data_IF_566584031114
#
_entry.id   IF_566584031114
#
_cell.length_a   1.000
_cell.length_b   1.000
_cell.length_c   1.000
_cell.angle_alpha   90.00
_cell.angle_beta   90.00
_cell.angle_gamma   90.00
#
_symmetry.space_group_name_H-M   'P 1'
#
loop_
_entity.id
_entity.type
_entity.pdbx_description
1 polymer ?
#
# COMPACT_ATOMS: atom_id res chain seq x y z
N UNK A 1 13.62 -19.21 -21.07
CA UNK A 1 12.72 -18.88 -21.71
C UNK A 1 11.88 -18.00 -21.06
N UNK A 2 11.41 -16.70 -20.94
CA UNK A 2 10.98 -15.90 -19.65
C UNK A 2 9.49 -15.39 -20.52
N UNK A 3 8.44 -16.09 -19.91
CA UNK A 3 7.33 -15.41 -19.93
C UNK A 3 6.60 -14.66 -18.87
N UNK A 4 6.62 -13.90 -18.65
CA UNK A 4 6.19 -12.83 -17.73
C UNK A 4 4.55 -12.16 -18.25
N UNK A 5 3.42 -12.45 -18.03
CA UNK A 5 2.23 -12.21 -18.25
C UNK A 5 2.29 -10.85 -17.14
N UNK A 6 1.83 -9.98 -17.84
CA UNK A 6 1.39 -8.58 -16.92
C UNK A 6 -0.32 -8.47 -17.10
N UNK A 7 -0.32 -8.71 -15.98
CA UNK A 7 -2.05 -8.25 -14.94
C UNK A 7 -2.81 -7.36 -15.01
N UNK A 8 -3.31 -7.00 -15.69
CA UNK A 8 -4.48 -5.76 -16.09
C UNK A 8 -5.16 -6.38 -15.37
N UNK A 9 -6.56 -5.71 -14.35
CA UNK A 9 -7.44 -5.44 -13.40
C UNK A 9 -8.52 -4.47 -14.43
N UNK A 10 -9.30 -5.19 -14.54
CA UNK A 10 -10.83 -4.81 -15.43
C UNK A 10 -11.94 -4.46 -13.99
N UNK A 11 -12.61 -3.61 -13.61
CA UNK A 11 -13.01 -3.48 -12.53
C UNK A 11 -14.66 -3.91 -12.95
N UNK A 12 -15.38 -4.55 -12.04
CA UNK A 12 -16.99 -5.33 -11.76
C UNK A 12 -17.29 -5.28 -10.35
N UNK A 13 -18.31 -4.69 -9.95
CA UNK A 13 -18.40 -4.73 -8.59
C UNK A 13 -20.26 -4.89 -8.24
N UNK A 14 -20.74 -5.63 -7.18
CA UNK A 14 -21.37 -5.74 -6.30
C UNK A 14 -21.60 -6.11 -4.98
N UNK A 15 -21.87 -5.49 -4.23
CA UNK A 15 -22.81 -4.09 -3.40
C UNK A 15 -22.60 -4.42 -1.86
N UNK A 16 -22.59 -3.00 -0.99
CA UNK A 16 -23.12 -2.38 -1.15
C UNK A 16 -22.47 -1.42 -0.37
N UNK A 17 -22.53 -0.43 -1.35
CA UNK A 17 -22.67 1.35 -1.18
C UNK A 17 -21.83 2.57 -1.86
N UNK A 18 -23.19 2.63 -2.48
CA UNK A 18 -22.52 2.93 -4.08
C UNK A 18 -23.33 5.20 -3.43
N UNK A 19 -22.06 5.83 -3.80
CA UNK A 19 -22.26 7.42 -3.69
C UNK A 19 -22.34 7.77 -5.20
N UNK A 20 -23.48 8.45 -5.36
CA UNK A 20 -23.76 9.30 -6.79
C UNK A 20 -23.31 10.70 -6.51
N UNK A 21 -22.19 11.59 -7.13
CA UNK A 21 -22.57 12.99 -6.56
C UNK A 21 -23.92 13.31 -6.99
N UNK A 22 -24.90 13.69 -6.27
CA UNK A 22 -25.61 15.22 -7.28
C UNK A 22 -25.17 16.32 -6.97
N UNK A 23 -25.05 16.78 -8.13
CA UNK A 23 -25.13 18.35 -8.74
C UNK A 23 -26.36 19.07 -8.94
N UNK A 24 -26.27 19.90 -8.25
CA UNK A 24 -27.54 20.73 -7.92
C UNK A 24 -27.31 21.89 -8.57
N UNK A 25 -27.89 21.83 -9.36
CA UNK A 25 -28.31 23.27 -10.18
C UNK A 25 -29.65 23.20 -11.20
N UNK A 26 -30.65 24.31 -10.75
CA UNK A 26 -31.83 25.16 -11.11
C UNK A 26 -32.77 24.70 -12.30
N UNK A 27 -34.03 24.43 -11.87
CA UNK A 27 -35.26 25.01 -12.04
C UNK A 27 -35.60 25.66 -13.27
N UNK A 28 -36.96 25.23 -13.89
CA UNK A 28 -38.05 25.20 -15.06
C UNK A 28 -39.17 24.51 -14.44
N UNK A 29 -40.11 25.05 -13.69
CA UNK A 29 -41.71 25.38 -14.15
C UNK A 29 -42.80 24.28 -14.85
N UNK A 30 -43.95 24.51 -14.20
CA UNK A 30 -45.18 23.64 -14.60
C UNK A 30 -45.71 22.33 -13.97
N UNK A 31 -46.40 22.05 -13.04
CA UNK A 31 -47.55 23.39 -12.87
C UNK A 31 -49.02 22.05 -13.12
N UNK A 32 -49.52 21.91 -12.13
CA UNK A 32 -51.13 21.86 -11.69
C UNK A 32 -52.20 21.78 -10.77
N UNK A 33 -52.95 22.13 -10.00
CA UNK A 33 -53.33 22.46 -9.46
C UNK A 33 -54.36 21.49 -8.85
N UNK A 34 -54.59 20.89 -7.24
CA UNK A 34 -55.50 19.99 -7.08
C UNK A 34 -55.86 21.23 -5.53
N UNK A 35 -57.32 21.79 -5.00
CA UNK A 35 -57.31 21.98 -4.19
C UNK A 35 -57.78 20.85 -2.93
N UNK A 36 -57.20 21.06 -1.91
CA UNK A 36 -58.01 20.16 -0.96
C UNK A 36 -58.37 21.12 0.50
N UNK A 37 -59.42 21.61 1.00
CA UNK A 37 -59.14 22.48 2.19
C UNK A 37 -59.17 22.07 3.60
N UNK A 38 -58.55 22.50 4.22
CA UNK A 38 -59.26 22.47 5.72
C UNK A 38 -58.24 21.55 6.54
N UNK A 39 -57.26 21.46 7.54
CA UNK A 39 -57.71 21.56 9.17
C UNK A 39 -56.45 22.37 9.47
N UNK A 40 -56.05 23.50 10.19
CA UNK A 40 -55.32 24.01 10.84
C UNK A 40 -54.95 23.22 12.57
N UNK A 41 -53.42 22.69 12.44
CA UNK A 41 -53.25 21.89 13.47
C UNK A 41 -51.77 22.13 13.84
N UNK A 42 -51.56 23.05 14.82
CA UNK A 42 -50.31 23.88 15.53
C UNK A 42 -49.23 22.38 15.51
N UNK A 43 -48.40 22.32 15.29
CA UNK A 43 -47.34 21.23 15.63
C UNK A 43 -46.52 22.22 16.12
N UNK A 44 -46.45 22.04 17.54
CA UNK A 44 -45.42 22.17 17.81
C UNK A 44 -44.04 21.37 17.91
N UNK A 45 -43.08 21.52 16.79
CA UNK A 45 -41.95 20.89 16.51
C UNK A 45 -41.01 21.41 17.76
N UNK A 46 -40.33 20.63 18.65
CA UNK A 46 -39.74 20.53 19.34
C UNK A 46 -38.31 20.42 17.90
N UNK A 47 -37.61 21.24 17.74
CA UNK A 47 -36.25 21.29 17.21
C UNK A 47 -35.51 21.13 18.14
N UNK A 48 -34.95 19.64 18.36
CA UNK A 48 -34.15 18.38 19.05
C UNK A 48 -32.97 18.77 18.10
N UNK A 49 -32.16 19.62 18.11
CA UNK A 49 -30.97 20.52 17.62
C UNK A 49 -30.10 18.90 17.95
N UNK A 50 -30.11 18.12 17.21
CA UNK A 50 -29.34 17.00 17.50
C UNK A 50 -27.70 17.53 16.80
N UNK A 51 -27.03 17.65 17.71
CA UNK A 51 -25.59 17.68 17.27
C UNK A 51 -25.01 16.59 16.60
N UNK A 52 -25.03 16.22 15.11
CA UNK A 52 -23.93 15.53 14.07
C UNK A 52 -22.96 15.50 14.60
N UNK A 53 -22.29 14.46 15.56
CA UNK A 53 -20.66 14.82 16.04
C UNK A 53 -20.26 14.11 14.53
N UNK A 54 -19.60 15.15 14.09
CA UNK A 54 -18.53 14.64 13.18
C UNK A 54 -17.03 14.40 13.45
N UNK A 55 -17.75 13.07 13.88
CA UNK A 55 -16.27 12.33 14.37
C UNK A 55 -16.07 11.13 13.25
N UNK A 56 -15.58 11.47 11.99
CA UNK A 56 -14.49 10.52 11.25
C UNK A 56 -14.06 11.15 9.86
N UNK A 57 -12.85 12.11 9.93
CA UNK A 57 -11.82 12.38 9.55
C UNK A 57 -10.49 10.92 9.96
N UNK A 58 -10.13 10.27 8.62
CA UNK A 58 -9.17 9.39 9.43
C UNK A 58 -8.32 10.13 9.71
N UNK A 59 -8.04 10.40 10.93
CA UNK A 59 -6.81 10.60 11.59
C UNK A 59 -5.59 10.02 11.70
N UNK A 60 -4.43 10.76 11.72
CA UNK A 60 -3.24 10.20 12.04
C UNK A 60 -3.05 9.30 13.23
N UNK A 61 -3.47 8.03 13.76
CA UNK A 61 -3.02 7.27 15.23
C UNK A 61 -1.77 7.29 15.45
N UNK A 62 -1.28 7.95 16.61
CA UNK A 62 0.16 7.92 16.90
C UNK A 62 0.66 6.89 17.81
N UNK A 63 1.61 6.67 18.39
CA UNK A 63 2.11 5.43 19.46
C UNK A 63 1.94 4.36 18.96
N UNK A 64 0.51 4.07 19.03
CA UNK A 64 -0.18 2.39 18.91
C UNK A 64 -1.35 2.54 18.44
N UNK A 65 -1.31 1.70 17.16
CA UNK A 65 -2.96 1.06 16.15
C UNK A 65 -3.04 -0.22 16.40
N UNK A 66 -4.28 -0.19 16.22
CA UNK A 66 -4.96 -1.67 16.05
C UNK A 66 -5.89 -1.58 15.28
N UNK A 67 -5.67 -2.70 13.73
CA UNK A 67 -6.61 -2.55 12.95
C UNK A 67 -6.63 -4.32 12.28
N UNK A 68 -7.32 -4.64 11.42
CA UNK A 68 -7.32 -5.83 10.53
C UNK A 68 -6.68 -5.86 9.01
N UNK A 69 -5.55 -6.77 9.11
CA UNK A 69 -5.46 -6.64 7.43
C UNK A 69 -5.71 -8.06 6.68
N UNK A 70 -6.74 -7.98 5.96
CA UNK A 70 -6.83 -8.83 4.98
C UNK A 70 -6.06 -8.90 3.95
N UNK A 71 -5.18 -9.80 2.91
CA UNK A 71 -4.62 -9.70 2.14
C UNK A 71 -5.73 -11.04 0.97
N UNK A 72 -6.12 -10.98 0.30
CA UNK A 72 -6.82 -11.22 -0.73
C UNK A 72 -6.37 -11.52 -2.18
N UNK A 73 -5.88 -12.51 -2.76
CA UNK A 73 -5.39 -12.92 -4.38
C UNK A 73 -6.68 -14.26 -4.87
N UNK A 74 -6.77 -13.32 -5.64
CA UNK A 74 -7.09 -14.29 -6.58
C UNK A 74 -5.90 -15.60 -7.89
N UNK A 75 -6.09 -16.42 -7.63
CA UNK A 75 -4.74 -16.76 -8.90
C UNK A 75 -5.35 -16.86 -10.38
N UNK A 76 -4.24 -16.62 -11.30
CA UNK A 76 -4.68 -16.28 -12.59
C UNK A 76 -5.14 -17.66 -13.27
N UNK A 77 -4.87 -17.42 -14.33
CA UNK A 77 -5.35 -18.87 -15.30
C UNK A 77 -3.88 -19.49 -15.54
N UNK A 78 -3.60 -20.90 -14.81
CA UNK A 78 -2.62 -21.37 -14.89
C UNK A 78 -2.31 -22.92 -15.83
N UNK A 79 -1.36 -22.20 -16.81
CA UNK A 79 -1.49 -23.09 -18.44
C UNK A 79 -0.28 -24.16 -17.66
N UNK A 80 0.15 -24.28 -16.80
CA UNK A 80 1.41 -25.42 -16.85
C UNK A 80 1.96 -24.92 -15.38
N UNK A 81 3.22 -25.43 -14.77
CA UNK A 81 3.77 -25.64 -13.74
C UNK A 81 3.42 -23.99 -13.08
N UNK A 82 3.25 -24.01 -11.96
CA UNK A 82 2.96 -22.77 -11.43
C UNK A 82 3.54 -23.10 -10.29
N UNK A 83 4.33 -21.55 -9.71
CA UNK A 83 4.68 -21.84 -8.03
C UNK A 83 4.42 -20.10 -7.65
N UNK A 84 3.68 -20.30 -6.45
CA UNK A 84 3.38 -18.89 -6.16
C UNK A 84 4.45 -19.38 -4.47
N UNK A 85 4.87 -17.48 -3.95
CA UNK A 85 5.39 -17.22 -2.44
C UNK A 85 4.42 -16.08 -2.56
N UNK A 86 3.95 -16.32 -1.33
CA UNK A 86 3.40 -14.99 -0.26
C UNK A 86 3.43 -15.09 0.51
N UNK A 87 4.38 -14.01 0.99
CA UNK A 87 4.66 -13.49 2.18
C UNK A 87 3.85 -13.28 3.36
N UNK A 88 4.19 -14.10 4.96
CA UNK A 88 3.10 -13.87 5.62
C UNK A 88 3.59 -13.18 6.78
N UNK A 89 2.64 -12.64 6.86
CA UNK A 89 3.20 -10.84 8.30
C UNK A 89 3.45 -11.97 9.42
N UNK A 90 4.30 -11.09 10.18
CA UNK A 90 5.30 -11.89 11.46
C UNK A 90 5.14 -10.94 12.46
N UNK A 91 5.10 -11.47 13.71
CA UNK A 91 5.69 -10.35 14.52
C UNK A 91 6.97 -9.74 15.06
N UNK A 92 7.01 -8.81 15.68
CA UNK A 92 8.65 -8.39 15.65
C UNK A 92 8.50 -7.22 16.89
N UNK A 93 9.74 -6.62 16.88
CA UNK A 93 9.73 -5.37 18.30
C UNK A 93 8.98 -3.95 18.20
N UNK A 94 8.21 -3.82 17.18
CA UNK A 94 7.53 -3.04 16.44
C UNK A 94 5.44 -3.62 16.52
N UNK A 95 5.38 -4.64 16.36
CA UNK A 95 4.18 -5.57 15.68
C UNK A 95 3.85 -6.53 16.19
N UNK A 96 2.76 -6.62 16.53
CA UNK A 96 2.07 -7.80 17.08
C UNK A 96 1.02 -8.07 16.17
N UNK A 97 0.93 -9.89 15.55
CA UNK A 97 0.58 -10.38 14.26
C UNK A 97 -0.23 -10.82 14.90
N UNK A 98 -2.10 -11.73 14.83
CA UNK A 98 -2.33 -12.98 15.00
C UNK A 98 -2.91 -13.12 13.95
N UNK A 99 -3.04 -14.59 13.28
CA UNK A 99 -3.59 -15.23 12.40
C UNK A 99 -5.04 -15.47 12.77
N UNK A 100 -5.97 -14.69 12.25
CA UNK A 100 -7.74 -14.67 12.67
C UNK A 100 -7.99 -15.71 11.32
N UNK A 101 -7.66 -15.91 10.34
CA UNK A 101 -7.93 -16.93 9.38
C UNK A 101 -7.19 -17.27 8.02
N UNK A 102 -7.28 -17.97 7.84
CA UNK A 102 -5.84 -18.32 6.94
C UNK A 102 -6.48 -19.96 5.76
N UNK A 103 -6.65 -18.80 4.44
CA UNK A 103 -8.11 -19.98 3.98
C UNK A 103 -7.44 -19.57 2.47
N UNK A 104 -6.36 -20.97 2.26
CA UNK A 104 -5.60 -21.18 0.83
C UNK A 104 -5.93 -22.95 0.52
N UNK A 105 -6.89 -22.58 -0.28
CA UNK A 105 -7.70 -23.73 -0.87
C UNK A 105 -6.60 -24.57 -1.42
N UNK A 106 -5.85 -25.17 -1.14
CA UNK A 106 -4.57 -25.44 -2.12
C UNK A 106 -3.02 -26.40 -1.05
N UNK A 107 -2.48 -26.95 -1.34
CA UNK A 107 -1.58 -27.72 -0.36
C UNK A 107 -0.87 -26.63 -0.49
N UNK A 108 0.46 -26.43 0.37
CA UNK A 108 1.31 -25.20 0.83
C UNK A 108 1.94 -25.45 2.06
N UNK A 109 3.50 -25.00 1.69
CA UNK A 109 4.45 -25.09 2.98
C UNK A 109 4.47 -24.10 3.79
N UNK A 110 5.27 -23.70 5.14
CA UNK A 110 5.71 -22.64 4.90
C UNK A 110 6.78 -22.99 4.94
N UNK A 111 7.72 -22.10 4.63
CA UNK A 111 9.53 -21.87 4.57
C UNK A 111 10.04 -20.25 4.62
N UNK A 112 10.81 -20.32 5.36
CA UNK A 112 11.58 -19.37 5.82
C UNK A 112 12.96 -18.87 4.31
N UNK A 113 12.95 -17.57 4.15
CA UNK A 113 13.62 -16.57 2.96
C UNK A 113 15.37 -17.10 3.61
N UNK A 114 16.31 -17.80 3.19
CA UNK A 114 17.53 -17.77 4.12
C UNK A 114 18.28 -16.12 4.54
N UNK A 115 18.34 -15.49 4.12
CA UNK A 115 18.77 -13.88 4.83
C UNK A 115 18.33 -13.03 5.16
N UNK A 116 16.30 -13.17 5.53
CA UNK A 116 16.06 -12.72 6.34
C UNK A 116 15.19 -13.16 7.32
N UNK A 117 15.07 -14.58 7.13
CA UNK A 117 14.41 -15.29 7.86
C UNK A 117 12.47 -14.31 7.71
N UNK A 118 12.21 -14.42 6.50
CA UNK A 118 10.75 -13.75 6.59
C UNK A 118 9.79 -15.25 6.01
N UNK A 119 9.13 -15.12 6.89
CA UNK A 119 7.88 -16.74 6.34
C UNK A 119 7.22 -16.40 5.14
N UNK A 120 7.19 -17.49 4.44
CA UNK A 120 6.83 -17.51 3.07
C UNK A 120 5.81 -18.64 3.45
N UNK A 121 4.70 -18.45 2.92
CA UNK A 121 3.55 -19.54 1.88
C UNK A 121 4.23 -20.01 0.49
N UNK A 122 4.46 -21.23 0.61
CA UNK A 122 4.89 -21.55 -1.06
C UNK A 122 3.83 -22.79 -1.21
N UNK A 123 3.16 -22.33 -2.33
CA UNK A 123 2.32 -23.39 -3.34
C UNK A 123 2.82 -23.61 -4.82
N UNK A 124 2.33 -25.00 -5.34
CA UNK A 124 2.55 -25.19 -6.06
C UNK A 124 0.86 -25.64 -7.29
N UNK A 125 0.43 -24.35 -7.38
CA UNK A 125 -1.24 -24.89 -7.65
C UNK A 125 -1.01 -25.67 -9.36
N UNK A 126 -1.88 -26.12 -9.51
CA UNK A 126 -2.36 -26.43 -11.11
C UNK A 126 -2.92 -26.41 -11.73
N UNK A 127 -3.50 -26.44 -13.06
CA UNK A 127 -4.38 -25.74 -13.96
C UNK A 127 -5.71 -25.60 -13.15
N UNK A 128 -6.26 -26.89 -12.63
CA UNK A 128 -7.02 -27.03 -11.70
C UNK A 128 -7.70 -25.70 -10.81
N UNK A 129 -6.70 -25.46 -9.93
CA UNK A 129 -6.64 -24.38 -9.07
C UNK A 129 -6.91 -22.74 -9.98
N UNK A 130 -6.73 -22.63 -10.97
CA UNK A 130 -7.05 -21.63 -11.81
C UNK A 130 -8.28 -20.56 -11.22
N UNK A 131 -8.07 -19.28 -10.64
CA UNK A 131 -9.00 -18.36 -10.23
C UNK A 131 -9.21 -19.04 -9.06
N UNK A 132 -9.35 -19.89 -8.18
CA UNK A 132 -9.28 -20.34 -6.81
C UNK A 132 -8.57 -18.96 -6.23
N UNK A 133 -9.09 -18.40 -5.00
CA UNK A 133 -9.21 -17.50 -4.28
C UNK A 133 -8.39 -18.03 -2.86
N UNK A 134 -7.54 -16.69 -2.38
CA UNK A 134 -6.66 -16.92 -0.80
C UNK A 134 -7.41 -16.16 -0.69
N UNK A 135 -7.08 -16.17 0.67
CA UNK A 135 -7.47 -15.21 1.79
C UNK A 135 -6.74 -15.49 3.39
N UNK A 136 -6.03 -14.19 3.76
CA UNK A 136 -5.34 -14.30 4.62
C UNK A 136 -6.00 -12.84 5.89
N UNK A 137 -6.37 -13.27 6.83
CA UNK A 137 -6.98 -12.54 7.81
C UNK A 137 -6.04 -12.13 8.82
N UNK A 138 -5.69 -11.34 9.09
CA UNK A 138 -4.40 -10.51 10.32
C UNK A 138 -5.65 -9.57 11.19
N UNK A 139 -4.95 -9.47 12.60
CA UNK A 139 -5.50 -8.70 13.45
C UNK A 139 -3.95 -8.24 13.67
N UNK A 140 -3.54 -7.05 13.12
CA UNK A 140 -2.44 -6.31 13.82
C UNK A 140 -2.44 -5.53 14.95
N UNK A 141 -1.34 -5.14 15.89
CA UNK A 141 -1.11 -4.25 16.59
C UNK A 141 -0.13 -3.76 16.31
N UNK A 142 0.34 -2.58 15.74
CA UNK A 142 1.80 -2.02 15.46
C UNK A 142 2.13 -0.90 16.48
N UNK A 143 3.32 -0.65 16.82
CA UNK A 143 3.73 0.68 17.61
C UNK A 143 4.64 1.35 16.06
N UNK A 144 4.52 2.59 16.83
CA UNK A 144 4.75 3.70 15.88
C UNK A 144 6.79 3.38 15.85
N UNK A 145 7.47 3.40 15.27
CA UNK A 145 8.97 3.50 15.14
C UNK A 145 9.47 4.96 15.07
N UNK A 146 10.05 4.85 16.64
CA UNK A 146 10.76 6.73 16.33
C UNK A 146 12.33 5.94 15.57
N UNK A 147 13.09 7.22 15.71
CA UNK A 147 14.49 7.15 15.18
C UNK A 147 15.31 6.42 16.54
N UNK A 148 16.08 5.21 16.35
CA UNK A 148 16.80 4.73 17.28
C UNK A 148 18.29 4.58 16.97
N UNK A 149 19.44 4.11 17.38
CA UNK A 149 20.76 3.87 17.26
C UNK A 149 20.42 2.51 17.22
N UNK A 150 21.22 1.92 15.60
CA UNK A 150 21.42 0.57 15.68
C UNK A 150 22.14 0.22 16.19
N UNK A 151 22.42 -0.91 17.41
CA UNK A 151 23.36 -1.77 17.78
C UNK A 151 23.54 -3.18 17.90
N UNK A 152 24.87 -3.10 17.45
CA UNK A 152 25.50 -4.90 17.03
C UNK A 152 24.32 -5.82 15.75
N UNK A 153 24.22 -4.84 14.96
CA UNK A 153 23.92 -5.39 13.48
C UNK A 153 25.11 -5.12 12.55
N UNK A 154 25.22 -5.99 11.87
CA UNK A 154 26.32 -6.05 10.89
C UNK A 154 25.68 -5.34 9.68
N UNK A 155 25.71 -4.03 8.85
CA UNK A 155 25.53 -3.28 8.14
C UNK A 155 26.09 -3.28 6.76
N UNK A 156 27.38 -4.27 7.19
CA UNK A 156 27.94 -4.46 5.63
C UNK A 156 26.70 -4.96 4.81
N UNK A 157 26.49 -6.18 4.89
CA UNK A 157 25.30 -6.98 3.88
C UNK A 157 24.55 -5.50 2.71
N UNK A 158 24.11 -4.33 3.89
CA UNK A 158 23.19 -3.22 3.56
C UNK A 158 23.53 -2.30 2.71
N UNK A 159 24.85 -2.36 2.70
CA UNK A 159 26.01 -1.17 2.20
C UNK A 159 26.84 -1.90 0.40
N UNK A 160 25.98 -3.38 0.49
CA UNK A 160 26.38 -3.80 -0.90
C UNK A 160 26.14 -3.89 -2.14
N UNK A 161 26.52 -3.45 -2.93
CA UNK A 161 25.34 -3.26 -4.35
C UNK A 161 25.10 -4.43 -4.43
N UNK A 162 23.56 -3.96 -5.42
CA UNK A 162 22.78 -4.91 -6.00
C UNK A 162 22.53 -4.70 -7.23
N UNK A 163 21.87 -5.97 -7.90
CA UNK A 163 21.46 -6.14 -9.60
C UNK A 163 20.77 -4.78 -9.95
N UNK A 164 19.56 -4.61 -9.36
CA UNK A 164 18.58 -3.37 -9.17
C UNK A 164 18.82 -2.09 -8.31
N UNK A 165 20.08 -2.15 -7.71
CA UNK A 165 20.06 -1.21 -6.57
C UNK A 165 21.95 -0.84 -6.56
N UNK A 166 22.53 -0.80 -7.71
CA UNK A 166 23.73 -0.54 -7.83
C UNK A 166 24.33 0.50 -6.82
N UNK A 167 25.52 0.72 -7.17
CA UNK A 167 26.55 2.16 -6.26
C UNK A 167 27.25 2.21 -7.76
N UNK A 168 27.18 3.75 -8.02
CA UNK A 168 27.92 4.35 -8.97
C UNK A 168 27.68 5.83 -8.64
N UNK A 169 28.87 6.66 -9.61
CA UNK A 169 29.12 8.10 -9.75
C UNK A 169 27.71 8.97 -10.00
N UNK A 170 26.75 7.94 -10.38
CA UNK A 170 25.39 9.30 -10.61
C UNK A 170 24.97 9.46 -9.27
N UNK A 171 24.46 8.58 -8.69
CA UNK A 171 24.02 8.42 -7.15
C UNK A 171 24.50 8.64 -5.89
N UNK A 172 26.06 8.60 -6.42
CA UNK A 172 27.17 9.68 -5.42
C UNK A 172 27.08 11.23 -5.22
N UNK A 173 26.84 11.46 -6.71
CA UNK A 173 26.86 12.94 -6.57
C UNK A 173 25.73 13.61 -6.28
N UNK A 174 24.25 12.65 -6.66
CA UNK A 174 23.30 13.14 -6.45
C UNK A 174 23.01 13.02 -5.07
N UNK A 175 23.32 12.44 -4.32
CA UNK A 175 23.22 12.26 -2.81
C UNK A 175 24.66 13.18 -1.95
N UNK A 176 25.76 13.14 -2.30
CA UNK A 176 26.78 14.64 -2.00
C UNK A 176 25.90 15.65 -1.85
N UNK A 177 24.74 16.24 -3.06
CA UNK A 177 23.96 16.84 -3.67
C UNK A 177 23.15 17.53 -2.54
N UNK A 178 22.48 16.62 -2.12
CA UNK A 178 21.17 16.11 -1.57
C UNK A 178 21.63 16.57 -0.01
N UNK A 179 23.38 16.04 0.54
CA UNK A 179 23.23 16.23 1.73
C UNK A 179 24.05 16.94 1.88
N UNK A 180 24.61 18.08 1.16
CA UNK A 180 25.14 19.20 1.71
C UNK A 180 25.07 19.81 2.69
N UNK A 181 26.16 20.14 3.35
CA UNK A 181 25.87 20.82 4.75
C UNK A 181 25.61 20.02 5.72
N UNK A 182 24.87 18.88 5.74
CA UNK A 182 23.98 17.75 6.65
C UNK A 182 25.04 16.94 7.20
N UNK A 183 25.27 17.15 8.63
CA UNK A 183 25.96 16.41 9.77
C UNK A 183 25.83 14.79 10.24
N UNK A 184 24.29 15.11 10.06
CA UNK A 184 23.62 14.01 11.15
C UNK A 184 23.39 12.84 10.50
N UNK A 185 23.05 12.01 10.69
CA UNK A 185 22.83 11.02 9.59
C UNK A 185 21.21 10.99 9.39
N UNK A 186 20.46 11.29 10.91
CA UNK A 186 18.91 11.51 10.57
C UNK A 186 18.53 12.81 9.51
N UNK A 187 19.01 13.90 9.77
CA UNK A 187 19.41 14.97 8.65
C UNK A 187 19.90 14.69 7.34
N UNK A 188 20.58 13.59 7.37
CA UNK A 188 21.06 13.27 5.46
C UNK A 188 19.88 12.57 5.08
N UNK A 189 19.52 11.33 6.23
CA UNK A 189 18.21 10.40 5.54
C UNK A 189 17.01 11.23 5.24
N UNK A 190 16.83 12.29 6.04
CA UNK A 190 15.18 12.93 5.37
C UNK A 190 16.09 14.25 4.61
N UNK A 191 17.22 14.65 4.17
CA UNK A 191 17.77 15.08 3.22
C UNK A 191 17.51 14.49 1.59
N UNK A 192 17.87 13.07 1.87
CA UNK A 192 17.68 12.10 1.01
C UNK A 192 16.31 11.48 0.38
N UNK A 193 15.31 11.74 1.49
CA UNK A 193 14.03 11.32 1.71
C UNK A 193 13.07 12.62 0.72
N UNK A 194 13.48 13.91 1.00
CA UNK A 194 12.84 15.15 0.17
C UNK A 194 13.26 15.04 -1.10
N UNK A 195 14.33 14.96 -1.29
CA UNK A 195 14.89 14.87 -2.63
C UNK A 195 14.17 13.70 -3.53
N UNK A 196 14.16 12.33 -3.16
CA UNK A 196 13.29 11.24 -3.71
C UNK A 196 11.84 11.81 -4.04
N UNK A 197 11.06 12.26 -2.91
CA UNK A 197 9.85 12.93 -3.26
C UNK A 197 10.07 14.01 -3.84
N UNK A 198 10.73 15.13 -4.10
CA UNK A 198 10.15 16.20 -4.88
C UNK A 198 11.14 15.43 -6.39
N UNK A 199 11.50 15.13 -6.63
CA UNK A 199 12.39 13.95 -8.01
C UNK A 199 11.30 13.65 -8.53
N UNK A 200 10.46 12.48 -7.83
CA UNK A 200 9.75 11.44 -8.49
C UNK A 200 8.30 11.87 -8.29
N UNK A 201 7.39 11.27 -9.41
CA UNK A 201 6.18 11.19 -9.47
C UNK A 201 5.25 9.57 -9.29
N UNK A 202 4.74 9.47 -8.20
CA UNK A 202 3.50 8.21 -8.51
C UNK A 202 2.97 8.29 -9.70
N UNK A 203 3.39 7.42 -10.32
CA UNK A 203 2.90 6.57 -11.82
C UNK A 203 2.90 5.30 -12.31
N UNK A 204 1.88 4.88 -12.23
CA UNK A 204 1.55 3.67 -13.49
C UNK A 204 1.18 3.17 -14.66
N UNK A 205 1.91 4.22 -15.04
CA UNK A 205 1.24 3.93 -16.40
C UNK A 205 2.35 3.60 -17.49
N UNK A 206 2.39 3.42 -18.77
CA UNK A 206 3.76 2.54 -19.39
C UNK A 206 4.05 1.53 -19.05
N UNK A 207 5.40 1.50 -19.16
CA UNK A 207 6.13 0.14 -18.59
C UNK A 207 7.53 0.27 -18.13
N UNK A 208 8.17 -0.88 -17.63
CA UNK A 208 9.17 -0.19 -16.84
C UNK A 208 9.25 0.09 -15.42
N UNK A 209 8.19 0.25 -14.73
CA UNK A 209 7.76 0.39 -13.03
C UNK A 209 7.96 -0.33 -12.37
N UNK A 210 8.03 -0.73 -11.26
CA UNK A 210 7.37 -1.46 -10.28
C UNK A 210 8.46 -2.62 -10.05
N UNK A 211 9.52 -2.63 -10.85
CA UNK A 211 10.50 -3.70 -10.64
C UNK A 211 11.70 -3.18 -9.43
N UNK A 212 11.75 -2.08 -9.01
CA UNK A 212 12.44 -1.80 -7.90
C UNK A 212 13.95 -1.66 -8.58
N UNK A 213 13.72 -1.17 -9.43
CA UNK A 213 15.31 -0.62 -10.61
C UNK A 213 15.70 0.99 -10.30
N UNK A 214 16.74 0.94 -9.41
CA UNK A 214 16.85 2.47 -8.57
C UNK A 214 17.82 3.18 -10.25
N UNK A 215 18.12 2.49 -11.31
CA UNK A 215 18.71 3.27 -12.47
C UNK A 215 17.32 3.69 -13.23
N UNK A 216 16.60 2.91 -13.36
CA UNK A 216 15.34 3.61 -14.00
C UNK A 216 14.36 4.25 -13.01
N UNK A 217 14.54 4.09 -12.38
CA UNK A 217 13.32 4.98 -10.90
C UNK A 217 14.25 6.68 -11.49
N UNK A 218 15.87 6.81 -11.23
CA UNK A 218 16.25 7.89 -11.05
C UNK A 218 16.10 8.57 -12.82
N UNK A 219 16.02 8.07 -13.55
CA UNK A 219 16.19 8.16 -15.03
C UNK A 219 14.50 8.81 -15.50
N UNK A 220 13.84 7.94 -15.38
CA UNK A 220 11.93 8.00 -15.55
C UNK A 220 11.42 9.35 -14.62
N UNK A 221 12.09 9.03 -13.24
CA UNK A 221 11.53 9.60 -12.34
C UNK A 221 10.11 9.63 -12.07
N UNK A 222 9.31 8.55 -12.35
CA UNK A 222 8.41 7.75 -12.33
C UNK A 222 8.50 6.77 -11.92
N UNK A 223 7.04 6.09 -11.14
CA UNK A 223 7.56 4.58 -10.33
C UNK A 223 6.04 4.44 -9.74
N UNK A 224 6.17 3.38 -8.91
CA UNK A 224 5.81 3.41 -8.16
C UNK A 224 6.33 3.15 -6.43
N UNK A 225 6.02 2.19 -5.63
CA UNK A 225 6.54 2.21 -3.85
C UNK A 225 7.72 1.80 -4.50
N UNK A 226 8.03 0.52 -5.01
CA UNK A 226 9.12 -0.26 -4.96
C UNK A 226 10.21 0.71 -5.74
N UNK A 227 10.01 1.47 -6.76
CA UNK A 227 10.93 2.61 -7.79
C UNK A 227 11.35 3.60 -6.46
N UNK A 228 10.29 4.41 -6.14
CA UNK A 228 10.83 5.20 -4.82
C UNK A 228 11.77 4.57 -3.73
N UNK A 229 11.23 3.34 -3.34
CA UNK A 229 12.39 2.44 -2.64
C UNK A 229 13.37 2.32 -2.78
N UNK A 230 14.13 1.66 -4.19
CA UNK A 230 14.94 1.42 -4.60
C UNK A 230 16.04 2.45 -4.90
N UNK A 231 15.08 3.88 -5.17
CA UNK A 231 16.25 5.14 -5.39
C UNK A 231 16.16 5.67 -4.21
N UNK A 232 15.79 5.57 -3.33
CA UNK A 232 15.95 6.07 -1.78
C UNK A 232 17.34 5.22 -1.57
N UNK A 233 17.35 4.22 -1.43
CA UNK A 233 17.90 2.62 -1.03
C UNK A 233 19.09 3.08 -1.65
N UNK A 234 19.30 3.30 -3.23
CA UNK A 234 20.70 3.78 -3.88
C UNK A 234 21.38 4.89 -3.63
N UNK A 235 20.57 5.98 -3.13
CA UNK A 235 21.24 7.26 -2.70
C UNK A 235 21.22 7.08 -1.43
N UNK A 236 21.37 6.37 -0.43
CA UNK A 236 21.75 6.23 1.06
C UNK A 236 22.87 5.33 1.05
N UNK A 237 22.96 4.43 -0.04
CA UNK A 237 24.56 3.59 -0.01
C UNK A 237 25.40 4.23 -0.45
#
# INVERSE_FOLDING_TARGET
MENRSTIGKKKTGSGKRSRQAADERNNCDQGQRIAMRLLIGTIFMLAGVFAVDAANEPGIIKGSDQFEFIYRVKLPEIKGDARVWMPLAKTDAFQTVTAEEFSVPIKWEKVQDRDYGNDICVLYPQSADSGKAIELRYRVVRREKAAYSASGEDTSRYLRPEKLVPVNETFKTLALGATAGKTADLERAKALYDHVVRRMRYDKSGTGWGRGDAVYACDARTGNCSDFHAYFIALAR
#
